data_IF_278579865841
#
_entry.id   IF_278579865841
#
_cell.length_a   1.000
_cell.length_b   1.000
_cell.length_c   1.000
_cell.angle_alpha   90.00
_cell.angle_beta   90.00
_cell.angle_gamma   90.00
#
_symmetry.space_group_name_H-M   'P 1'
#
loop_
_entity.id
_entity.type
_entity.pdbx_description
1 polymer ?
#
# COMPACT_ATOMS: atom_id res chain seq x y z
N UNK A 1 3.62 -23.27 8.25
CA UNK A 1 2.85 -21.86 6.86
C UNK A 1 3.85 -21.36 6.25
N UNK A 2 3.38 -21.46 4.86
CA UNK A 2 4.83 -21.30 3.99
C UNK A 2 4.67 -19.75 3.38
N UNK A 3 5.18 -18.65 3.78
CA UNK A 3 4.62 -16.74 3.89
C UNK A 3 5.44 -16.37 2.33
N UNK A 4 4.93 -16.06 0.95
CA UNK A 4 5.61 -15.63 0.39
C UNK A 4 5.03 -13.85 0.38
N UNK A 5 6.23 -12.93 -0.45
CA UNK A 5 5.91 -11.57 -0.28
C UNK A 5 6.23 -11.11 -1.74
N UNK A 6 5.70 -10.69 -2.43
CA UNK A 6 5.93 -10.11 -3.75
C UNK A 6 5.43 -8.71 -4.00
N UNK A 7 6.11 -7.90 -4.90
CA UNK A 7 5.55 -6.87 -5.31
C UNK A 7 5.80 -6.86 -6.67
N UNK A 8 4.87 -5.34 -7.69
CA UNK A 8 4.08 -5.66 -8.41
C UNK A 8 3.13 -6.56 -9.08
N UNK A 9 2.52 -6.66 -8.30
CA UNK A 9 1.63 -7.95 -8.72
C UNK A 9 0.40 -7.18 -8.86
N UNK A 10 0.31 -6.11 -9.13
CA UNK A 10 -1.91 -5.12 -9.27
C UNK A 10 -2.67 -6.02 -9.48
N UNK A 11 -2.66 -6.95 -10.34
CA UNK A 11 -3.89 -7.71 -10.78
C UNK A 11 -4.20 -8.37 -9.39
N UNK A 12 -3.29 -9.43 -8.42
CA UNK A 12 -3.30 -9.89 -7.33
C UNK A 12 -3.85 -9.01 -6.32
N UNK A 13 -3.10 -7.67 -5.86
CA UNK A 13 -3.64 -6.58 -5.39
C UNK A 13 -5.42 -6.28 -5.33
N UNK A 14 -5.64 -5.69 -6.69
CA UNK A 14 -7.15 -5.56 -7.03
C UNK A 14 -7.43 -6.20 -6.51
N UNK A 15 -7.46 -7.75 -6.63
CA UNK A 15 -8.69 -8.68 -6.12
C UNK A 15 -8.92 -8.60 -4.75
N UNK A 16 -7.84 -8.53 -4.29
CA UNK A 16 -7.61 -8.39 -2.86
C UNK A 16 -8.66 -7.18 -2.21
N UNK A 17 -8.15 -5.95 -2.85
CA UNK A 17 -9.12 -4.64 -2.51
C UNK A 17 -10.06 -4.97 -3.15
N UNK A 18 -10.30 -5.30 -4.34
CA UNK A 18 -12.08 -5.75 -4.42
C UNK A 18 -12.87 -6.11 -3.29
N UNK A 19 -12.49 -7.54 -2.84
CA UNK A 19 -12.90 -8.11 -2.01
C UNK A 19 -13.25 -7.36 -1.07
N UNK A 20 -12.02 -6.71 -0.13
CA UNK A 20 -12.21 -6.19 1.30
C UNK A 20 -12.83 -5.15 1.13
N UNK A 21 -12.54 -4.43 0.42
CA UNK A 21 -13.29 -2.91 0.35
C UNK A 21 -14.07 -2.59 -0.36
N UNK A 22 -14.30 -3.15 -1.50
CA UNK A 22 -15.94 -3.23 -1.72
C UNK A 22 -16.86 -3.79 -1.75
N UNK A 23 -16.27 -5.37 -1.95
CA UNK A 23 -17.66 -6.41 -1.61
C UNK A 23 -17.54 -6.29 0.22
N UNK A 24 -17.06 -6.39 0.64
CA UNK A 24 -16.93 -6.70 2.25
C UNK A 24 -17.49 -5.26 3.01
N UNK A 25 -16.71 -4.30 2.45
CA UNK A 25 -16.75 -3.15 3.26
C UNK A 25 -18.02 -1.47 2.83
N UNK A 26 -18.27 -1.70 1.39
CA UNK A 26 -18.72 -1.61 0.40
C UNK A 26 -18.58 -0.03 -0.55
N UNK A 27 -17.31 0.57 -0.28
CA UNK A 27 -16.61 1.67 -0.85
C UNK A 27 -16.59 1.36 -1.89
N UNK A 28 -16.93 2.24 -2.98
CA UNK A 28 -16.59 3.04 -4.19
C UNK A 28 -15.25 3.45 -4.54
N UNK A 29 -14.98 3.71 -5.96
CA UNK A 29 -13.97 4.37 -6.21
C UNK A 29 -12.84 3.58 -5.67
N UNK A 30 -12.58 2.78 -5.37
CA UNK A 30 -11.95 1.91 -4.75
C UNK A 30 -10.21 2.22 -5.41
N UNK A 31 -9.68 2.37 -6.88
CA UNK A 31 -8.23 2.11 -7.26
C UNK A 31 -8.80 3.85 -8.08
N UNK A 32 -7.92 4.69 -7.45
CA UNK A 32 -7.09 6.09 -8.24
C UNK A 32 -5.64 5.73 -9.47
N UNK A 33 -5.94 7.38 -9.41
CA UNK A 33 -4.26 7.53 -10.54
C UNK A 33 -3.25 6.78 -9.82
N UNK A 34 -3.31 6.70 -8.52
CA UNK A 34 -2.07 6.70 -7.70
C UNK A 34 -1.11 4.88 -8.14
N UNK A 35 -2.45 4.42 -8.22
CA UNK A 35 -2.51 2.79 -8.88
C UNK A 35 -1.33 2.61 -10.26
N UNK A 36 -1.72 3.52 -11.02
CA UNK A 36 -1.30 3.30 -12.44
C UNK A 36 0.05 3.63 -13.21
N UNK A 37 0.70 4.71 -11.03
CA UNK A 37 1.89 5.51 -11.61
C UNK A 37 3.12 4.15 -11.30
N UNK A 38 3.98 4.74 -11.98
CA UNK A 38 5.40 3.51 -11.93
C UNK A 38 5.80 3.58 -10.58
N UNK A 39 5.59 4.39 -9.88
CA UNK A 39 6.76 4.62 -8.46
C UNK A 39 5.67 4.32 -7.38
N UNK A 40 4.33 3.54 -7.56
CA UNK A 40 3.57 3.14 -6.86
C UNK A 40 4.16 1.57 -6.40
N UNK A 41 4.34 1.29 -5.27
CA UNK A 41 4.92 -0.12 -5.21
C UNK A 41 3.31 -1.22 -4.37
N UNK A 42 3.30 -1.84 -5.48
CA UNK A 42 1.68 -3.06 -5.04
C UNK A 42 2.43 -4.02 -4.50
N UNK A 43 2.25 -4.37 -3.22
CA UNK A 43 3.01 -5.44 -2.21
C UNK A 43 1.72 -6.36 -1.98
N UNK A 44 1.80 -7.42 -2.66
CA UNK A 44 1.08 -8.69 -2.51
C UNK A 44 1.64 -9.76 -1.57
N UNK A 45 1.02 -10.65 -0.58
CA UNK A 45 1.18 -11.77 0.11
C UNK A 45 0.24 -12.93 0.17
N UNK A 46 1.48 -14.26 -0.12
CA UNK A 46 0.19 -15.48 -0.63
C UNK A 46 0.96 -16.77 1.05
N UNK A 47 -0.10 -17.48 1.06
CA UNK A 47 0.12 -18.52 1.76
C UNK A 47 -0.16 -19.76 1.84
N UNK A 48 1.40 -20.54 1.59
CA UNK A 48 1.01 -21.58 0.83
C UNK A 48 0.69 -21.55 -0.68
N UNK A 49 0.91 -20.62 -0.95
CA UNK A 49 0.34 -20.51 -2.96
C UNK A 49 -0.43 -19.29 -2.73
N UNK A 50 -1.06 -19.29 -1.48
CA UNK A 50 -2.53 -19.00 -2.06
C UNK A 50 -2.53 -17.01 -2.03
N UNK A 51 -3.16 -16.00 -2.75
CA UNK A 51 -3.28 -15.09 -2.61
C UNK A 51 -3.97 -14.66 -0.96
N UNK A 52 -3.33 -13.95 0.08
CA UNK A 52 -4.11 -13.83 1.10
C UNK A 52 -4.05 -12.17 1.86
N UNK A 53 -3.24 -11.48 0.99
CA UNK A 53 -3.13 -10.33 1.50
C UNK A 53 -2.65 -8.69 0.67
N UNK A 54 -2.75 -7.44 0.83
CA UNK A 54 -1.75 -6.60 0.15
C UNK A 54 -1.91 -5.18 0.73
N UNK A 55 -0.66 -4.83 0.52
CA UNK A 55 -0.84 -2.91 0.74
C UNK A 55 -0.57 -1.90 -0.54
N UNK A 56 -0.12 -1.09 -0.58
CA UNK A 56 0.13 -0.30 -2.01
C UNK A 56 0.98 0.72 -0.54
N UNK A 57 2.59 1.10 -1.58
CA UNK A 57 3.33 2.29 -0.89
C UNK A 57 3.74 2.85 -1.67
N UNK A 58 3.99 4.45 -1.90
CA UNK A 58 4.01 5.37 -2.85
C UNK A 58 4.67 6.63 -2.20
N UNK A 59 5.82 7.55 -3.09
CA UNK A 59 5.90 8.65 -3.04
C UNK A 59 4.83 9.60 -2.59
N UNK A 60 5.26 10.51 -1.14
CA UNK A 60 3.73 11.18 -0.64
C UNK A 60 3.24 12.56 -1.92
N UNK A 61 4.35 12.66 -2.92
CA UNK A 61 3.75 13.74 -3.73
C UNK A 61 2.58 13.07 -4.98
N UNK A 62 2.44 11.86 -4.97
CA UNK A 62 1.60 11.55 -6.16
C UNK A 62 0.33 11.69 -5.35
N UNK A 63 0.11 11.50 -4.21
CA UNK A 63 -1.39 11.90 -3.53
C UNK A 63 -1.71 13.15 -3.49
N UNK A 64 -0.62 14.52 -3.64
CA UNK A 64 -0.92 15.39 -3.82
C UNK A 64 -1.47 16.21 -5.09
N UNK A 65 -0.68 15.13 -6.35
CA UNK A 65 -1.33 15.17 -7.60
C UNK A 65 -2.70 14.43 -7.92
N UNK A 66 -2.74 13.28 -6.94
CA UNK A 66 -3.99 12.57 -7.54
C UNK A 66 -5.75 13.46 -6.69
N UNK A 67 -5.26 14.24 -5.69
CA UNK A 67 -6.01 15.07 -5.19
C UNK A 67 -6.10 16.24 -5.04
N UNK A 68 -5.84 17.00 -6.40
CA UNK A 68 -5.48 18.18 -6.81
C UNK A 68 -6.01 19.81 -6.11
N UNK A 69 -7.49 19.17 -5.97
CA UNK A 69 -8.67 19.95 -5.09
C UNK A 69 -8.86 20.03 -3.74
N UNK A 70 -7.89 19.24 -3.15
CA UNK A 70 -7.78 19.02 -1.42
C UNK A 70 -6.97 20.19 -1.00
N UNK A 71 -7.49 20.64 -0.08
CA UNK A 71 -6.42 21.60 0.80
C UNK A 71 -5.40 21.08 1.14
N UNK A 72 -3.62 21.64 0.44
CA UNK A 72 -2.82 20.96 0.97
C UNK A 72 -2.25 21.33 2.69
N UNK A 73 -2.57 19.62 3.51
CA UNK A 73 -2.07 19.61 4.87
C UNK A 73 -0.50 20.42 4.71
N UNK A 74 -0.65 20.78 6.19
CA UNK A 74 0.61 21.28 6.03
C UNK A 74 1.58 20.75 6.41
N UNK A 75 3.04 20.82 6.48
CA UNK A 75 4.15 19.96 6.50
C UNK A 75 4.31 19.20 8.25
N UNK A 76 4.50 17.83 8.27
CA UNK A 76 4.37 17.26 9.23
C UNK A 76 6.16 17.60 10.06
N UNK A 77 6.08 18.07 11.52
CA UNK A 77 7.08 18.33 11.83
C UNK A 77 8.48 17.37 11.44
N UNK A 78 7.58 16.47 11.74
CA UNK A 78 8.52 14.76 11.09
C UNK A 78 9.16 15.08 9.68
N UNK A 79 8.19 15.96 9.27
CA UNK A 79 9.17 15.77 7.74
C UNK A 79 10.71 16.79 8.07
N UNK A 80 10.96 17.09 8.45
CA UNK A 80 12.07 18.46 8.52
C UNK A 80 13.29 17.57 8.74
N UNK A 81 13.95 18.21 7.17
CA UNK A 81 15.06 17.16 6.80
C UNK A 81 15.14 16.11 5.71
N UNK A 82 13.99 15.76 5.51
CA UNK A 82 13.82 15.06 4.48
C UNK A 82 13.36 15.64 3.43
N UNK A 83 13.75 15.20 2.13
CA UNK A 83 14.02 15.69 1.15
C UNK A 83 12.17 15.09 0.21
N UNK A 84 11.96 15.94 -0.88
CA UNK A 84 10.92 15.57 -1.64
C UNK A 84 11.23 14.05 -2.19
N UNK A 85 10.58 13.63 -2.36
CA UNK A 85 10.63 12.07 -2.27
C UNK A 85 10.92 10.96 -1.64
N UNK A 86 11.08 10.99 -0.05
CA UNK A 86 11.77 10.54 0.76
C UNK A 86 11.29 9.88 1.59
N UNK A 87 9.57 10.65 1.46
CA UNK A 87 8.70 10.11 2.84
C UNK A 87 7.26 9.53 1.51
N UNK A 88 7.21 8.44 2.24
CA UNK A 88 6.50 7.44 1.25
C UNK A 88 5.28 7.14 2.43
N UNK A 89 3.76 6.94 2.09
CA UNK A 89 2.78 6.87 2.20
C UNK A 89 2.20 5.06 1.72
N UNK A 90 2.17 4.27 3.48
CA UNK A 90 1.38 3.23 2.70
C UNK A 90 -0.27 3.18 3.19
N UNK A 91 -0.75 2.38 2.30
CA UNK A 91 -2.17 2.22 2.51
C UNK A 91 -2.97 0.71 2.09
N UNK A 92 -4.37 1.08 1.83
CA UNK A 92 -4.76 0.06 1.22
C UNK A 92 -4.23 -1.48 1.93
N UNK A 93 -3.92 -1.38 3.18
CA UNK A 93 -3.37 -2.66 3.91
C UNK A 93 -4.56 -3.61 3.96
N UNK A 94 -4.43 -4.59 3.64
CA UNK A 94 -6.08 -5.68 3.25
C UNK A 94 -5.47 -7.32 3.32
N UNK A 95 -5.89 -7.96 4.63
CA UNK A 95 -6.19 -9.52 4.10
C UNK A 95 -7.91 -9.99 3.68
N UNK A 96 -7.48 -10.92 3.29
CA UNK A 96 -8.54 -11.70 2.69
C UNK A 96 -9.23 -12.44 4.40
N UNK A 97 -10.61 -12.24 4.29
CA UNK A 97 -11.53 -12.76 5.57
C UNK A 97 -11.03 -13.92 5.94
N UNK A 98 -10.87 -15.12 5.22
CA UNK A 98 -10.57 -16.46 5.48
C UNK A 98 -9.10 -16.38 5.93
N UNK A 99 -8.46 -15.78 5.88
CA UNK A 99 -6.49 -15.44 6.51
C UNK A 99 -6.26 -14.36 7.24
N UNK A 100 -7.27 -14.15 8.23
CA UNK A 100 -7.15 -13.12 9.30
C UNK A 100 -7.02 -13.86 10.41
N UNK A 101 -6.15 -13.09 11.38
CA UNK A 101 -6.08 -13.36 13.38
C UNK A 101 -4.80 -14.57 12.89
N UNK A 102 -3.97 -14.51 11.67
CA UNK A 102 -2.30 -14.71 11.90
C UNK A 102 -1.01 -14.08 11.83
N UNK A 103 -1.52 -13.09 12.12
CA UNK A 103 -0.38 -11.95 11.80
C UNK A 103 -0.15 -11.56 10.61
N UNK A 104 -0.54 -11.63 9.73
CA UNK A 104 -0.36 -11.52 8.02
C UNK A 104 -0.23 -10.31 7.93
N UNK A 105 -1.63 -9.00 8.41
CA UNK A 105 -1.32 -7.69 8.20
C UNK A 105 0.19 -6.69 8.70
N UNK A 106 0.61 -7.28 9.77
CA UNK A 106 2.47 -7.02 10.22
C UNK A 106 3.09 -7.81 9.51
N UNK A 107 2.86 -8.82 8.29
CA UNK A 107 4.06 -8.87 7.36
C UNK A 107 4.00 -8.47 6.37
N UNK A 108 2.73 -7.84 6.17
CA UNK A 108 2.65 -6.94 4.73
C UNK A 108 3.09 -5.65 5.27
N UNK A 109 2.75 -4.80 6.14
CA UNK A 109 3.61 -3.80 6.66
C UNK A 109 5.11 -3.34 6.84
N UNK A 110 5.84 -4.96 7.34
CA UNK A 110 6.85 -5.01 7.10
C UNK A 110 7.80 -4.90 6.18
N UNK A 111 7.02 -5.67 5.02
CA UNK A 111 7.34 -5.99 3.76
C UNK A 111 7.05 -4.78 2.93
N UNK A 112 5.97 -3.74 3.04
CA UNK A 112 6.26 -2.56 2.59
C UNK A 112 7.10 -1.41 3.05
N UNK A 113 7.36 -1.72 4.42
CA UNK A 113 8.50 -0.46 4.73
C UNK A 113 9.48 -1.13 3.97
N UNK A 114 9.93 -2.50 3.77
CA UNK A 114 11.56 -3.24 3.35
C UNK A 114 11.48 -2.15 1.83
N UNK A 115 10.14 -2.37 1.55
CA UNK A 115 9.98 -1.58 -0.39
C UNK A 115 10.22 -0.56 -0.47
N UNK A 116 9.66 0.36 0.42
CA UNK A 116 9.57 1.77 0.34
C UNK A 116 11.19 2.55 0.64
N UNK A 117 12.15 1.71 1.66
CA UNK A 117 13.25 1.59 2.04
C UNK A 117 14.17 1.40 0.71
N UNK A 118 13.86 0.63 -0.09
CA UNK A 118 15.17 0.25 -1.26
C UNK A 118 14.76 1.28 -2.23
N UNK A 119 13.12 1.77 -2.26
CA UNK A 119 12.81 2.77 -3.49
C UNK A 119 13.60 4.12 -2.65
N UNK A 120 13.82 4.18 -1.51
CA UNK A 120 14.94 5.77 -1.21
C UNK A 120 13.90 6.15 -0.42
N UNK A 121 12.75 6.06 0.22
CA UNK A 121 11.98 6.18 1.52
C UNK A 121 12.72 6.16 3.25
N UNK A 122 12.88 7.63 3.67
CA UNK A 122 13.37 7.84 4.68
C UNK A 122 12.29 7.81 5.96
N UNK A 123 11.09 8.53 5.64
CA UNK A 123 10.06 8.73 6.59
C UNK A 123 9.01 7.84 5.88
N UNK A 124 8.08 7.15 6.36
CA UNK A 124 6.71 6.50 6.08
C UNK A 124 5.66 6.83 6.92
#
# INVERSE_FOLDING_TARGET
>A
MDIQLKTGCFDDAALVRRVVFMDEQGYENEFDAIDEDPNCIHVTLYVDGELAGCSRVFPEELERVADAEAPLLPACDMDEGVAAGETYIMGRVAVLSTMRRRGLASKIIEASEAAARDAGAKLI
#
